data_IF_162006986434
#
_entry.id   IF_162006986434
#
_cell.length_a   1.000
_cell.length_b   1.000
_cell.length_c   1.000
_cell.angle_alpha   90.00
_cell.angle_beta   90.00
_cell.angle_gamma   90.00
#
_symmetry.space_group_name_H-M   'P 1'
#
loop_
_entity.id
_entity.type
_entity.pdbx_description
1 polymer ?
#
# COMPACT_ATOMS: atom_id res chain seq x y z
N UNK A 1 13.69 13.73 -20.22
CA UNK A 1 13.34 13.52 -18.77
C UNK A 1 12.17 13.07 -18.51
N UNK A 2 11.51 11.78 -19.02
CA UNK A 2 10.38 11.09 -18.90
C UNK A 2 9.84 11.11 -18.05
N UNK A 3 8.56 12.13 -17.76
CA UNK A 3 7.31 12.72 -16.64
C UNK A 3 6.61 11.75 -16.53
N UNK A 4 6.36 10.51 -17.82
CA UNK A 4 5.70 9.11 -17.88
C UNK A 4 5.67 8.36 -16.62
N UNK A 5 6.88 8.69 -16.12
CA UNK A 5 7.55 7.18 -15.90
C UNK A 5 7.59 7.27 -13.98
N UNK A 6 6.90 8.94 -13.42
CA UNK A 6 6.74 9.38 -12.48
C UNK A 6 5.73 9.42 -12.04
N UNK A 7 4.87 9.71 -12.98
CA UNK A 7 2.79 9.54 -12.89
C UNK A 7 2.59 7.81 -13.13
N UNK A 8 3.22 7.07 -13.99
CA UNK A 8 2.32 5.49 -13.88
C UNK A 8 3.65 4.66 -13.22
N UNK A 9 4.20 5.01 -12.64
CA UNK A 9 5.13 3.78 -11.39
C UNK A 9 5.20 5.00 -10.51
N UNK A 10 4.36 5.55 -9.46
CA UNK A 10 5.16 6.05 -8.42
C UNK A 10 6.12 5.74 -7.52
N UNK A 11 6.46 6.10 -6.51
CA UNK A 11 7.21 5.38 -5.17
C UNK A 11 6.32 4.54 -4.33
N UNK A 12 6.55 3.37 -4.65
CA UNK A 12 5.54 2.06 -3.50
C UNK A 12 7.18 2.01 -2.35
N UNK A 13 6.41 2.09 -1.06
CA UNK A 13 7.13 2.17 0.41
C UNK A 13 6.33 0.79 0.84
N UNK A 14 7.22 0.00 1.92
CA UNK A 14 6.86 -0.46 2.56
C UNK A 14 7.25 -0.06 3.99
N UNK A 15 6.92 0.11 4.92
CA UNK A 15 6.64 0.71 6.32
C UNK A 15 7.01 -0.42 7.20
N UNK A 16 8.07 0.13 7.90
CA UNK A 16 7.79 -0.44 8.94
C UNK A 16 7.98 0.52 10.78
N UNK A 17 7.97 -0.09 11.86
CA UNK A 17 7.75 0.77 13.46
C UNK A 17 9.02 1.10 13.55
N UNK A 18 9.27 2.33 14.03
CA UNK A 18 10.68 2.60 14.42
C UNK A 18 10.23 1.48 16.23
N UNK A 19 11.22 1.43 16.93
CA UNK A 19 11.36 0.37 18.48
C UNK A 19 10.93 1.36 19.31
N UNK A 20 9.72 1.21 20.15
CA UNK A 20 9.48 1.84 21.33
C UNK A 20 8.47 2.87 20.97
N UNK A 21 7.79 2.99 19.79
CA UNK A 21 6.98 4.15 19.37
C UNK A 21 6.21 3.79 18.09
N UNK A 22 5.25 4.61 17.92
CA UNK A 22 4.31 4.47 17.15
C UNK A 22 4.34 5.38 15.89
N UNK A 23 5.95 5.51 15.60
CA UNK A 23 6.27 6.02 14.34
C UNK A 23 6.79 4.69 13.04
N UNK A 24 5.52 4.74 11.84
CA UNK A 24 6.27 4.02 10.78
C UNK A 24 6.85 4.92 9.56
N UNK A 25 8.19 4.37 9.16
CA UNK A 25 8.98 4.73 8.34
C UNK A 25 9.27 3.91 7.11
N UNK A 26 9.85 4.22 5.82
CA UNK A 26 10.46 3.56 5.20
C UNK A 26 11.61 2.84 5.00
N UNK A 27 11.22 1.37 5.11
CA UNK A 27 12.26 -0.16 5.94
C UNK A 27 13.45 0.30 5.15
N UNK A 28 13.56 0.95 3.85
CA UNK A 28 15.15 1.16 2.62
C UNK A 28 15.81 2.47 3.39
N UNK A 29 15.03 2.89 3.75
CA UNK A 29 15.75 4.68 4.78
C UNK A 29 15.98 4.41 5.69
N UNK A 30 15.27 3.72 7.29
CA UNK A 30 15.42 2.84 8.43
C UNK A 30 15.49 2.08 8.55
N UNK A 31 16.69 1.27 8.47
CA UNK A 31 16.89 0.09 9.26
C UNK A 31 16.77 -0.55 10.31
N UNK A 32 16.64 0.46 11.30
CA UNK A 32 15.61 0.49 12.56
C UNK A 32 14.37 0.21 12.21
N UNK A 33 13.99 -0.10 11.19
CA UNK A 33 12.27 -0.21 11.33
C UNK A 33 11.47 -1.49 11.01
N UNK A 34 10.96 -1.34 11.83
CA UNK A 34 10.55 -2.91 12.00
C UNK A 34 9.24 -3.40 11.02
N UNK A 35 9.08 -4.57 10.05
CA UNK A 35 8.06 -4.51 9.94
C UNK A 35 7.32 -5.72 10.86
N UNK A 36 5.68 -5.18 10.50
CA UNK A 36 5.30 -6.84 11.61
C UNK A 36 4.72 -7.59 11.08
N UNK A 37 4.71 -8.86 12.10
CA UNK A 37 4.34 -10.15 11.55
C UNK A 37 2.38 -10.28 11.06
N UNK A 38 2.79 -10.82 9.66
CA UNK A 38 1.34 -10.79 9.14
C UNK A 38 0.87 -9.86 8.77
N UNK A 39 1.24 -8.56 8.51
CA UNK A 39 0.67 -7.32 8.38
C UNK A 39 1.80 -6.46 7.54
N UNK A 40 1.08 -6.23 6.45
CA UNK A 40 1.81 -4.99 5.76
C UNK A 40 1.48 -3.87 5.64
N UNK A 41 2.33 -2.99 6.34
CA UNK A 41 2.43 -1.65 6.43
C UNK A 41 2.36 -0.91 4.90
N UNK A 42 1.98 -0.63 3.92
CA UNK A 42 2.79 0.14 2.73
C UNK A 42 1.98 1.60 2.11
N UNK A 43 3.18 2.54 1.17
CA UNK A 43 2.40 3.81 1.18
C UNK A 43 2.82 3.81 -0.34
N UNK A 44 1.77 4.55 -0.69
CA UNK A 44 1.67 5.16 -2.31
C UNK A 44 2.16 6.61 -2.51
N UNK A 45 3.25 7.03 -2.75
CA UNK A 45 3.59 8.57 -3.11
C UNK A 45 3.44 8.68 -4.10
N UNK A 46 1.96 8.73 -4.33
CA UNK A 46 1.12 9.49 -5.32
C UNK A 46 -0.24 9.81 -5.45
N UNK A 47 -1.50 9.96 -6.39
CA UNK A 47 -2.40 10.36 -6.55
C UNK A 47 -2.89 8.49 -7.25
N UNK A 48 -3.97 8.16 -6.66
CA UNK A 48 -4.51 6.81 -7.54
C UNK A 48 -5.37 7.13 -8.73
N UNK A 49 -4.75 6.87 -9.70
CA UNK A 49 -5.86 7.16 -11.08
C UNK A 49 -5.48 5.85 -12.01
N UNK A 50 -6.64 5.88 -12.87
CA UNK A 50 -6.64 4.67 -13.76
C UNK A 50 -5.44 4.48 -14.37
N UNK A 51 -4.25 5.52 -14.63
CA UNK A 51 -3.02 5.17 -15.46
C UNK A 51 -2.12 4.54 -14.75
N UNK A 52 -2.12 4.20 -12.87
CA UNK A 52 -1.11 3.60 -11.76
C UNK A 52 -2.01 2.64 -10.98
N UNK A 53 -3.05 2.41 -10.97
CA UNK A 53 -4.06 1.45 -10.47
C UNK A 53 -3.39 0.31 -10.54
N UNK A 54 -3.10 -0.07 -11.75
CA UNK A 54 -2.77 -1.84 -11.90
C UNK A 54 -1.19 -1.71 -11.68
N UNK A 55 -0.44 -0.66 -11.51
CA UNK A 55 1.15 -0.67 -10.72
C UNK A 55 0.61 -0.36 -9.38
N UNK A 56 -0.40 -0.62 -8.56
CA UNK A 56 -0.81 0.00 -7.45
C UNK A 56 -0.53 -1.45 -6.79
N UNK A 57 -1.70 -2.38 -7.62
CA UNK A 57 -2.23 -4.11 -6.99
C UNK A 57 -1.05 -4.80 -7.41
N UNK A 58 -0.32 -4.53 -8.62
CA UNK A 58 0.67 -5.68 -8.80
C UNK A 58 1.61 -5.68 -7.98
N UNK A 59 2.17 -3.93 -7.18
CA UNK A 59 3.26 -4.23 -6.37
C UNK A 59 2.64 -4.84 -4.89
N UNK A 60 1.38 -4.55 -4.72
CA UNK A 60 0.72 -5.38 -3.81
C UNK A 60 1.00 -6.75 -3.97
N UNK A 61 0.68 -7.47 -4.35
CA UNK A 61 0.68 -8.48 -5.21
C UNK A 61 1.65 -9.26 -4.83
N UNK A 62 2.89 -8.57 -5.40
CA UNK A 62 4.02 -8.84 -5.66
C UNK A 62 4.79 -8.71 -4.17
N UNK A 63 4.37 -7.75 -3.15
CA UNK A 63 4.90 -8.14 -1.70
C UNK A 63 3.99 -9.45 -1.03
N UNK A 64 2.59 -9.55 -0.93
CA UNK A 64 2.04 -10.65 -0.40
C UNK A 64 2.92 -11.49 -0.96
N UNK A 65 3.12 -12.01 -1.93
CA UNK A 65 3.69 -13.18 -2.72
C UNK A 65 4.71 -13.43 -2.08
N UNK A 66 5.86 -12.25 -1.81
CA UNK A 66 6.62 -12.21 -1.00
C UNK A 66 6.95 -12.67 0.43
N UNK A 67 5.85 -11.90 0.79
CA UNK A 67 5.78 -12.55 2.49
C UNK A 67 5.00 -13.78 2.35
N UNK A 68 4.02 -14.41 1.80
CA UNK A 68 3.86 -16.07 2.09
C UNK A 68 5.11 -16.63 1.98
N UNK A 69 6.10 -16.51 1.23
CA UNK A 69 6.93 -17.46 0.75
C UNK A 69 8.22 -17.49 1.96
N UNK A 70 7.83 -16.58 3.21
CA UNK A 70 9.20 -16.33 3.83
C UNK A 70 8.72 -16.82 5.09
N UNK A 71 7.04 -17.56 5.63
CA UNK A 71 6.24 -18.18 6.22
C UNK A 71 5.47 -17.07 6.84
N UNK A 72 6.06 -15.83 6.66
CA UNK A 72 4.72 -14.84 6.95
C UNK A 72 4.20 -14.33 6.48
N UNK A 73 2.87 -15.64 6.53
CA UNK A 73 1.38 -15.17 5.95
C UNK A 73 0.65 -13.86 6.16
N UNK A 74 0.41 -13.47 4.85
CA UNK A 74 -0.31 -11.88 5.50
C UNK A 74 -1.81 -12.01 5.88
N UNK A 75 -2.15 -11.68 6.73
CA UNK A 75 -3.60 -11.31 7.11
C UNK A 75 -4.45 -9.89 7.26
N UNK A 76 -2.91 -8.77 7.03
CA UNK A 76 -3.76 -7.61 7.00
C UNK A 76 -2.97 -7.02 5.96
N UNK A 77 -3.64 -5.94 5.54
CA UNK A 77 -2.80 -4.77 4.80
C UNK A 77 -3.23 -3.71 5.25
N UNK A 78 -2.36 -2.46 5.96
CA UNK A 78 -2.75 -1.29 6.12
C UNK A 78 -1.89 -0.24 5.00
N UNK A 79 -3.04 0.42 3.95
CA UNK A 79 -2.31 1.11 3.01
C UNK A 79 -2.27 2.40 4.13
N UNK A 80 -1.53 3.47 4.20
CA UNK A 80 -0.81 4.63 4.54
C UNK A 80 -1.54 5.82 3.34
N UNK A 81 -2.58 6.44 3.50
CA UNK A 81 -3.00 7.54 2.50
C UNK A 81 -2.65 8.80 3.03
N UNK A 82 -1.58 9.04 3.61
CA UNK A 82 -1.12 10.33 3.61
C UNK A 82 -0.64 11.19 2.92
N UNK A 83 -0.02 10.32 1.27
CA UNK A 83 0.17 11.08 0.13
C UNK A 83 -0.63 10.97 -1.11
N UNK A 84 -1.70 10.01 -1.05
CA UNK A 84 -2.69 9.67 -2.21
C UNK A 84 -3.87 10.96 -1.20
N UNK A 85 -4.06 12.25 -2.74
CA UNK A 85 -4.31 13.42 -2.43
C UNK A 85 -5.77 13.42 -3.20
N UNK A 86 -5.80 12.25 -4.20
CA UNK A 86 -7.30 12.17 -5.15
C UNK A 86 -6.89 10.81 -5.40
N UNK A 87 -8.18 9.77 -5.69
CA UNK A 87 -8.45 8.93 -6.28
C UNK A 87 -9.75 8.96 -7.77
N UNK A 88 -9.19 8.50 -8.58
CA UNK A 88 -10.28 8.65 -9.98
C UNK A 88 -11.10 7.43 -9.78
N UNK A 89 -12.71 7.66 -10.54
CA UNK A 89 -13.69 6.75 -10.41
C UNK A 89 -13.40 5.12 -10.84
N UNK A 90 -12.46 5.25 -11.94
CA UNK A 90 -11.85 4.17 -12.61
C UNK A 90 -10.70 3.57 -11.20
N UNK A 91 -9.66 4.31 -10.55
CA UNK A 91 -9.25 3.82 -9.73
C UNK A 91 -10.02 3.60 -8.38
N UNK A 92 -11.10 4.18 -8.11
CA UNK A 92 -11.83 3.41 -7.41
C UNK A 92 -12.24 1.85 -7.25
N UNK A 93 -13.14 2.03 -8.01
CA UNK A 93 -13.29 0.76 -8.94
C UNK A 93 -12.12 -0.39 -9.15
N UNK A 94 -10.77 -0.14 -9.36
CA UNK A 94 -9.96 -1.18 -9.23
C UNK A 94 -9.69 -1.39 -8.16
N UNK A 95 -9.34 -0.30 -6.78
CA UNK A 95 -8.98 -0.29 -5.35
C UNK A 95 -10.35 -1.69 -4.60
N UNK A 96 -11.75 -0.86 -5.41
CA UNK A 96 -12.50 -2.26 -4.38
C UNK A 96 -12.61 -3.31 -5.37
N UNK A 97 -12.46 -3.55 -6.13
CA UNK A 97 -12.05 -5.18 -6.86
C UNK A 97 -11.12 -5.89 -6.04
N UNK A 98 -9.97 -5.07 -6.30
CA UNK A 98 -8.72 -5.67 -5.44
C UNK A 98 -8.82 -5.72 -3.76
N UNK A 99 -9.66 -5.16 -3.02
CA UNK A 99 -9.90 -5.15 -1.52
C UNK A 99 -10.83 -6.47 -1.48
N UNK A 100 -12.10 -6.94 -2.99
CA UNK A 100 -12.85 -7.93 -2.59
C UNK A 100 -12.10 -8.95 -2.83
N UNK A 101 -11.13 -9.36 -3.93
CA UNK A 101 -9.86 -10.38 -4.32
C UNK A 101 -9.41 -10.60 -2.16
N UNK A 102 -8.98 -9.68 -1.85
CA UNK A 102 -8.34 -9.49 -0.38
C UNK A 102 -8.89 -10.39 0.36
N UNK A 103 -10.12 -10.28 0.47
CA UNK A 103 -11.09 -10.55 1.66
C UNK A 103 -11.80 -11.74 1.03
N UNK A 104 -11.36 -11.87 -0.26
CA UNK A 104 -11.82 -13.54 -0.41
C UNK A 104 -10.57 -14.63 -0.04
N UNK A 105 -9.53 -14.07 0.22
CA UNK A 105 -8.09 -14.72 1.04
C UNK A 105 -8.16 -14.67 2.12
N UNK A 106 -9.30 -13.86 2.99
CA UNK A 106 -9.16 -13.55 4.51
C UNK A 106 -8.05 -13.21 4.54
N UNK A 107 -7.92 -11.28 3.88
CA UNK A 107 -6.98 -10.51 4.40
C UNK A 107 -7.55 -9.38 4.20
N UNK A 108 -7.86 -8.95 5.04
CA UNK A 108 -8.22 -7.75 6.24
C UNK A 108 -7.24 -6.38 5.27
N UNK A 109 -7.95 -5.14 4.25
CA UNK A 109 -7.47 -4.41 4.12
C UNK A 109 -7.90 -2.94 4.32
N UNK A 110 -7.12 -2.14 5.42
CA UNK A 110 -7.33 -1.21 6.16
C UNK A 110 -6.87 0.23 5.50
N UNK A 111 -7.25 1.18 5.52
CA UNK A 111 -6.79 2.66 5.11
C UNK A 111 -6.12 3.24 6.57
N UNK A 112 -5.20 3.45 6.49
CA UNK A 112 -4.38 4.97 7.31
C UNK A 112 -4.39 6.08 6.73
N UNK A 113 -4.51 7.25 7.73
CA UNK A 113 -4.49 8.52 7.09
C UNK A 113 -5.27 9.66 5.93
N UNK A 114 -6.31 8.48 5.59
CA UNK A 114 -7.01 8.83 4.67
C UNK A 114 -7.73 10.33 4.91
N UNK A 115 -7.54 11.17 3.93
CA UNK A 115 -8.76 12.64 3.91
C UNK A 115 -10.19 12.63 3.58
N UNK A 116 -11.07 13.22 4.54
CA UNK A 116 -12.16 12.91 4.34
C UNK A 116 -12.55 12.51 2.96
N UNK A 117 -12.07 13.53 1.48
CA UNK A 117 -12.52 12.84 0.26
C UNK A 117 -12.45 11.67 -0.14
N UNK A 118 -11.61 11.05 0.19
CA UNK A 118 -11.63 9.47 0.58
C UNK A 118 -12.24 8.40 1.37
N UNK A 119 -13.18 9.23 2.30
CA UNK A 119 -14.02 7.89 3.25
C UNK A 119 -15.34 8.01 2.47
N UNK A 120 -15.61 9.01 1.77
CA UNK A 120 -17.24 8.67 0.89
C UNK A 120 -16.92 8.02 0.03
#
# INVERSE_FOLDING_TARGET
LCLRRLFCRPRWVVLGRLPGTDIFRDVTRYPSAETLPHVLVCRFDAPLHFANADFFATSLHKRLRVMAKTGDEPTHVLLDCSSIHTIDASANTALKQLVTELHRKDIAFLLANSRAPLRE
#
